data_IF_157421709489
#
_entry.id   IF_157421709489
#
_cell.length_a   1.000
_cell.length_b   1.000
_cell.length_c   1.000
_cell.angle_alpha   90.00
_cell.angle_beta   90.00
_cell.angle_gamma   90.00
#
_symmetry.space_group_name_H-M   'P 1'
#
loop_
_entity.id
_entity.type
_entity.pdbx_description
1 polymer ?
#
# COMPACT_ATOMS: atom_id res chain seq x y z
N UNK A 1 34.88 -19.52 22.70
CA UNK A 1 36.25 -19.48 22.95
C UNK A 1 37.06 -18.18 22.91
N UNK A 2 37.68 -17.27 23.91
CA UNK A 2 37.86 -16.31 23.70
C UNK A 2 39.73 -16.17 23.23
N UNK A 3 39.84 -15.94 21.57
CA UNK A 3 40.90 -16.22 21.23
C UNK A 3 41.83 -14.93 21.21
N UNK A 4 43.16 -15.01 21.80
CA UNK A 4 43.93 -14.03 22.40
C UNK A 4 43.95 -12.40 21.15
N UNK A 5 44.10 -11.50 22.03
CA UNK A 5 43.98 -10.27 22.01
C UNK A 5 45.38 -9.75 20.98
N UNK A 6 45.51 -9.67 20.00
CA UNK A 6 46.92 -9.00 19.25
C UNK A 6 46.62 -7.42 19.07
N UNK A 7 47.66 -6.76 19.84
CA UNK A 7 47.73 -5.43 19.70
C UNK A 7 47.84 -4.53 18.57
N UNK A 8 47.30 -3.74 18.29
CA UNK A 8 47.40 -3.01 17.17
C UNK A 8 48.14 -1.68 17.71
N UNK A 9 48.83 -1.28 16.80
CA UNK A 9 49.90 -0.04 17.20
C UNK A 9 48.81 1.44 16.49
N UNK A 10 48.03 1.95 17.04
CA UNK A 10 47.60 3.29 16.73
C UNK A 10 48.31 4.37 16.73
N UNK A 11 49.51 4.39 17.15
CA UNK A 11 50.25 5.76 17.86
C UNK A 11 50.23 5.55 18.86
N UNK A 12 50.10 6.58 19.55
CA UNK A 12 50.67 6.85 21.11
C UNK A 12 49.49 5.73 21.89
N UNK A 13 48.27 5.51 21.73
CA UNK A 13 47.11 5.12 21.93
C UNK A 13 47.54 3.06 21.99
N UNK A 14 47.41 2.67 22.56
CA UNK A 14 47.32 0.72 22.57
C UNK A 14 46.12 0.67 22.55
N UNK A 15 45.66 0.26 21.24
CA UNK A 15 44.36 -0.57 20.84
C UNK A 15 43.94 -1.93 21.43
N UNK A 16 43.11 -3.19 21.65
CA UNK A 16 42.98 -4.25 21.63
C UNK A 16 42.33 -4.66 20.76
N UNK A 17 42.36 -5.92 20.12
CA UNK A 17 41.14 -6.31 18.83
C UNK A 17 40.85 -7.76 19.56
N UNK A 18 39.96 -8.16 19.73
CA UNK A 18 39.20 -9.57 20.08
C UNK A 18 38.03 -9.86 19.08
N UNK A 19 37.47 -10.64 19.23
CA UNK A 19 36.64 -11.14 18.09
C UNK A 19 35.29 -12.60 19.19
N UNK A 20 33.89 -12.09 18.81
CA UNK A 20 33.21 -12.72 19.65
C UNK A 20 32.07 -13.76 18.43
N UNK A 21 32.29 -14.64 18.92
CA UNK A 21 30.84 -15.38 18.18
C UNK A 21 29.65 -15.86 18.38
N UNK A 22 28.88 -14.97 17.78
CA UNK A 22 27.30 -15.23 18.32
C UNK A 22 26.77 -15.48 17.05
N UNK A 23 26.22 -16.71 17.44
CA UNK A 23 25.37 -17.31 15.90
C UNK A 23 25.90 -17.39 14.91
N UNK A 24 26.85 -18.03 14.87
CA UNK A 24 27.42 -17.97 13.82
C UNK A 24 28.32 -16.66 13.10
N UNK A 25 27.37 -15.74 13.53
CA UNK A 25 28.30 -14.31 13.06
C UNK A 25 29.46 -13.80 13.74
N UNK A 26 30.33 -13.83 13.22
CA UNK A 26 32.23 -13.11 14.01
C UNK A 26 31.87 -11.30 14.62
N UNK A 27 31.81 -11.05 15.42
CA UNK A 27 32.23 -9.89 16.11
C UNK A 27 33.13 -9.37 16.58
N UNK A 28 33.93 -8.45 15.27
CA UNK A 28 36.02 -7.96 15.24
C UNK A 28 35.42 -6.81 16.29
N UNK A 29 36.35 -6.33 17.30
CA UNK A 29 35.75 -5.38 17.97
C UNK A 29 37.49 -5.13 18.46
N UNK A 30 37.49 -3.46 18.34
CA UNK A 30 38.58 -2.99 18.72
C UNK A 30 38.53 -1.98 20.22
N UNK A 31 39.53 -2.17 21.07
CA UNK A 31 39.12 -0.80 22.52
C UNK A 31 40.45 -0.10 22.29
N UNK A 32 40.65 0.65 23.31
CA UNK A 32 41.28 1.52 23.57
C UNK A 32 42.08 1.18 24.70
N UNK A 33 43.05 1.67 25.41
CA UNK A 33 43.54 1.33 26.58
C UNK A 33 43.15 1.43 28.02
N UNK A 34 41.73 2.15 27.77
CA UNK A 34 40.62 2.21 28.88
C UNK A 34 39.34 1.33 28.35
N UNK A 35 39.35 0.40 27.88
CA UNK A 35 38.38 -0.49 27.62
C UNK A 35 37.03 0.21 26.89
N UNK A 36 37.45 1.13 26.22
CA UNK A 36 36.32 1.69 25.69
C UNK A 36 36.27 1.33 24.02
N UNK A 37 35.12 0.71 23.90
CA UNK A 37 35.48 0.02 22.19
C UNK A 37 35.00 1.43 21.07
N UNK A 38 36.15 1.27 20.13
CA UNK A 38 36.53 2.74 19.41
C UNK A 38 36.29 1.83 17.85
N UNK A 39 35.77 0.42 17.25
CA UNK A 39 36.06 0.20 16.34
C UNK A 39 34.95 -1.28 16.52
N UNK A 40 33.96 -1.74 15.87
CA UNK A 40 33.36 -2.89 15.42
C UNK A 40 33.40 -3.16 14.01
N UNK A 41 33.61 -4.57 13.75
CA UNK A 41 33.08 -5.00 12.54
C UNK A 41 32.41 -6.37 12.65
N UNK A 42 31.62 -6.72 11.79
CA UNK A 42 30.73 -7.73 11.91
C UNK A 42 30.84 -8.86 10.38
N UNK A 43 31.29 -10.16 11.11
CA UNK A 43 31.92 -10.46 9.78
C UNK A 43 30.82 -11.97 9.32
N UNK A 44 29.60 -11.54 8.88
CA UNK A 44 28.67 -12.61 8.47
C UNK A 44 29.28 -14.25 7.52
N UNK A 45 28.38 -15.34 7.76
CA UNK A 45 29.12 -16.30 7.11
C UNK A 45 27.96 -16.10 6.07
N UNK A 46 28.99 -16.80 4.86
CA UNK A 46 28.07 -17.56 3.51
C UNK A 46 28.21 -18.51 3.57
N UNK A 47 27.17 -19.32 3.01
CA UNK A 47 27.51 -20.72 3.03
C UNK A 47 27.53 -20.84 0.88
N UNK A 48 28.39 -21.64 0.85
CA UNK A 48 28.21 -22.10 -0.63
C UNK A 48 27.41 -23.39 -0.73
N UNK A 49 27.08 -23.51 -1.71
CA UNK A 49 26.47 -24.75 -2.64
C UNK A 49 27.00 -26.09 -2.01
N UNK A 50 28.13 -26.22 -1.71
CA UNK A 50 28.71 -27.36 -1.13
C UNK A 50 28.48 -27.39 0.32
N UNK A 51 28.35 -26.15 0.93
CA UNK A 51 28.08 -26.58 2.71
C UNK A 51 29.21 -25.58 3.16
N UNK A 52 30.45 -25.06 2.33
CA UNK A 52 31.52 -24.84 2.94
C UNK A 52 31.33 -23.26 3.37
N UNK A 53 31.42 -22.97 4.66
CA UNK A 53 31.78 -21.11 5.04
C UNK A 53 32.83 -20.59 4.84
N UNK A 54 32.48 -19.08 4.16
CA UNK A 54 33.13 -18.75 3.94
C UNK A 54 32.83 -17.11 4.46
N UNK A 55 33.30 -16.33 5.42
CA UNK A 55 32.67 -14.76 6.16
C UNK A 55 33.34 -13.57 4.99
N UNK A 56 32.33 -12.91 5.21
CA UNK A 56 32.59 -11.55 4.51
C UNK A 56 32.66 -10.56 5.42
N UNK A 57 33.15 -9.74 5.20
CA UNK A 57 32.78 -8.25 5.87
C UNK A 57 31.35 -7.46 5.62
N UNK A 58 30.40 -7.33 6.44
CA UNK A 58 29.43 -7.06 6.44
C UNK A 58 28.90 -5.58 6.49
N UNK A 59 29.66 -5.25 8.07
CA UNK A 59 29.91 -3.57 8.47
C UNK A 59 30.65 -3.05 9.52
N UNK A 60 31.07 -1.78 9.03
CA UNK A 60 32.50 -1.41 10.21
C UNK A 60 31.39 -0.37 11.06
N UNK A 61 31.69 -0.22 11.90
CA UNK A 61 31.23 1.10 13.02
C UNK A 61 32.71 1.37 13.43
N UNK A 62 32.57 2.62 13.98
CA UNK A 62 34.09 3.41 14.81
C UNK A 62 35.03 4.20 13.89
N UNK A 63 36.00 4.08 14.39
CA UNK A 63 37.42 4.73 14.13
C UNK A 63 37.93 3.89 13.31
N UNK A 64 37.62 4.45 11.62
CA UNK A 64 38.05 3.90 10.33
C UNK A 64 39.64 4.02 10.49
N UNK A 65 40.23 2.85 10.51
CA UNK A 65 42.00 3.18 10.45
C UNK A 65 42.08 1.45 9.80
N UNK A 66 43.00 1.71 8.59
CA UNK A 66 43.61 0.45 7.74
C UNK A 66 44.02 -0.45 8.52
N UNK A 67 44.10 -0.74 9.10
CA UNK A 67 44.43 -2.18 10.19
C UNK A 67 43.36 -2.97 11.03
N UNK A 68 42.25 -2.14 11.36
CA UNK A 68 41.33 -2.33 11.60
C UNK A 68 40.83 -3.29 11.14
N UNK A 69 40.39 -2.75 9.65
CA UNK A 69 39.90 -3.22 8.20
C UNK A 69 40.55 -4.49 8.03
N UNK A 70 42.05 -4.26 8.02
CA UNK A 70 42.75 -5.52 7.57
C UNK A 70 42.73 -6.53 8.56
N UNK A 71 42.61 -6.48 9.47
CA UNK A 71 42.67 -7.53 10.32
C UNK A 71 40.95 -8.23 10.64
N UNK A 72 40.12 -7.62 10.35
CA UNK A 72 38.54 -8.06 9.82
C UNK A 72 39.03 -9.01 8.98
N UNK A 73 39.50 -8.50 7.63
CA UNK A 73 39.27 -9.18 6.86
C UNK A 73 40.58 -10.71 6.71
N UNK A 74 41.64 -10.51 7.64
CA UNK A 74 42.49 -11.48 7.90
C UNK A 74 41.82 -12.69 8.69
N UNK A 75 40.83 -12.45 9.65
CA UNK A 75 39.74 -12.77 10.72
C UNK A 75 39.10 -13.74 9.62
N UNK A 76 38.60 -13.06 8.69
CA UNK A 76 37.66 -13.59 7.87
C UNK A 76 38.28 -14.18 7.09
N UNK A 77 39.42 -14.59 6.16
CA UNK A 77 39.96 -15.70 5.75
C UNK A 77 40.46 -16.40 6.19
N UNK A 78 41.02 -16.86 7.62
CA UNK A 78 41.29 -17.89 8.43
C UNK A 78 40.42 -18.74 8.74
N UNK A 79 38.65 -17.95 9.00
CA UNK A 79 37.81 -18.86 9.82
C UNK A 79 37.26 -19.42 8.29
N UNK A 80 37.39 -19.07 6.74
CA UNK A 80 36.67 -19.73 5.82
C UNK A 80 36.99 -20.69 5.47
N UNK A 81 37.82 -21.96 6.06
CA UNK A 81 38.71 -23.02 5.51
C UNK A 81 39.83 -22.59 4.32
N UNK A 82 40.05 -23.52 3.16
CA UNK A 82 41.04 -23.11 2.33
C UNK A 82 40.73 -21.89 1.35
N UNK A 83 40.93 -20.98 1.72
CA UNK A 83 40.63 -19.61 1.28
C UNK A 83 42.01 -19.09 0.42
N UNK A 84 42.14 -20.06 -0.94
CA UNK A 84 43.49 -19.57 -1.78
C UNK A 84 43.21 -18.07 -2.12
N UNK A 85 43.75 -17.12 -1.59
CA UNK A 85 43.92 -16.05 -1.55
C UNK A 85 43.28 -14.88 -2.86
N UNK A 86 41.77 -15.56 -3.60
CA UNK A 86 40.57 -14.99 -4.20
C UNK A 86 39.90 -14.50 -3.35
N UNK A 87 39.03 -13.09 -3.81
CA UNK A 87 37.83 -12.93 -3.36
C UNK A 87 36.67 -14.05 -3.85
N UNK A 88 36.10 -14.61 -2.77
CA UNK A 88 35.29 -15.66 -3.04
C UNK A 88 34.26 -15.17 -4.68
N UNK A 89 34.25 -15.74 -5.64
CA UNK A 89 33.73 -15.11 -6.53
C UNK A 89 32.46 -15.07 -5.73
N UNK A 90 31.71 -14.08 -6.53
CA UNK A 90 30.48 -13.35 -5.81
C UNK A 90 28.99 -13.72 -6.29
N UNK A 91 29.58 -14.59 -7.84
CA UNK A 91 28.77 -15.52 -8.45
C UNK A 91 28.30 -16.95 -7.94
N UNK A 92 29.04 -17.00 -6.72
CA UNK A 92 28.89 -18.91 -5.98
C UNK A 92 28.02 -18.61 -4.68
N UNK A 93 28.01 -17.40 -3.88
CA UNK A 93 27.72 -17.11 -2.68
C UNK A 93 26.18 -16.40 -2.96
N UNK A 94 25.34 -16.76 -1.81
CA UNK A 94 24.02 -16.36 -1.94
C UNK A 94 24.17 -14.58 -1.02
N UNK A 95 23.98 -13.52 -1.69
CA UNK A 95 24.22 -12.61 -0.75
C UNK A 95 23.23 -11.98 0.34
N UNK A 96 23.64 -11.86 1.80
CA UNK A 96 22.87 -10.90 2.22
C UNK A 96 22.98 -10.02 1.84
N UNK A 97 21.56 -9.13 1.03
CA UNK A 97 21.65 -8.07 0.78
C UNK A 97 20.51 -6.95 2.38
N UNK A 98 21.43 -6.31 2.40
CA UNK A 98 20.97 -5.45 3.48
C UNK A 98 19.24 -4.53 3.45
N UNK A 99 18.67 -5.32 3.08
CA UNK A 99 17.20 -4.33 2.73
C UNK A 99 16.76 -4.84 4.25
N UNK A 100 16.90 -3.75 5.16
CA UNK A 100 16.25 -3.72 6.95
C UNK A 100 14.69 -3.96 6.23
N UNK A 101 14.18 -4.95 6.59
CA UNK A 101 12.39 -5.01 6.83
C UNK A 101 12.59 -5.86 8.15
N UNK A 102 11.51 -5.21 8.82
CA UNK A 102 11.50 -5.62 10.32
C UNK A 102 10.88 -7.36 10.57
N UNK A 103 10.82 -8.52 9.50
CA UNK A 103 10.70 -9.31 8.86
C UNK A 103 11.14 -10.41 8.50
N UNK A 104 13.03 -10.31 9.57
CA UNK A 104 13.90 -11.42 9.11
C UNK A 104 14.71 -11.23 7.47
N UNK A 105 15.46 -11.65 6.72
CA UNK A 105 16.62 -11.59 6.07
C UNK A 105 16.16 -12.00 4.45
N UNK A 106 16.16 -10.81 4.28
CA UNK A 106 15.69 -11.43 2.60
C UNK A 106 17.08 -11.90 1.96
N UNK A 107 17.36 -13.09 1.88
CA UNK A 107 18.48 -13.18 1.18
C UNK A 107 18.49 -13.73 -0.73
N UNK A 108 18.99 -13.01 -1.51
CA UNK A 108 18.68 -13.40 -2.93
C UNK A 108 20.07 -13.37 -3.83
N UNK A 109 19.47 -14.17 -4.76
CA UNK A 109 20.94 -14.91 -5.58
C UNK A 109 20.86 -13.22 -6.23
N UNK A 110 22.45 -13.41 -6.70
CA UNK A 110 23.20 -12.29 -7.46
C UNK A 110 22.47 -12.37 -8.88
N UNK A 111 21.78 -10.86 -8.89
CA UNK A 111 21.50 -10.49 -10.71
C UNK A 111 21.99 -11.43 -11.63
N UNK A 112 23.27 -11.47 -11.74
CA UNK A 112 24.15 -11.20 -12.97
C UNK A 112 24.35 -13.06 -13.13
N UNK A 113 23.80 -13.79 -12.36
CA UNK A 113 24.08 -15.09 -12.30
C UNK A 113 23.11 -15.79 -13.74
N UNK A 114 23.95 -16.62 -14.63
CA UNK A 114 23.28 -16.62 -15.78
C UNK A 114 22.24 -18.33 -15.39
N UNK A 115 21.77 -18.95 -16.06
CA UNK A 115 20.71 -19.88 -16.23
C UNK A 115 21.45 -21.29 -16.19
N UNK A 116 22.68 -21.19 -16.56
CA UNK A 116 23.66 -22.29 -16.54
C UNK A 116 24.35 -22.87 -14.91
N UNK A 117 24.62 -21.44 -14.42
CA UNK A 117 24.82 -21.63 -12.94
C UNK A 117 23.69 -21.50 -12.09
N UNK A 118 22.04 -21.40 -12.21
CA UNK A 118 21.04 -21.66 -11.62
C UNK A 118 20.72 -23.36 -11.91
N UNK A 119 21.13 -23.64 -12.68
CA UNK A 119 21.04 -24.96 -12.96
C UNK A 119 21.53 -25.85 -11.80
N UNK A 120 23.01 -25.33 -11.87
CA UNK A 120 24.11 -26.18 -11.10
C UNK A 120 23.72 -25.89 -9.40
N UNK A 121 23.84 -24.58 -9.09
CA UNK A 121 22.97 -24.92 -7.68
C UNK A 121 21.76 -25.13 -7.51
N UNK A 122 20.39 -25.35 -8.31
CA UNK A 122 19.18 -26.05 -7.92
C UNK A 122 19.85 -27.55 -7.70
N UNK A 123 20.86 -28.45 -8.71
CA UNK A 123 20.99 -29.39 -8.60
C UNK A 123 22.02 -29.75 -6.94
N UNK A 124 22.50 -28.94 -6.83
CA UNK A 124 23.81 -28.43 -5.24
C UNK A 124 21.92 -28.84 -4.59
N UNK A 125 21.20 -27.96 -4.42
CA UNK A 125 20.47 -27.82 -3.32
C UNK A 125 19.99 -28.92 -3.25
N UNK A 126 19.20 -29.78 -4.29
CA UNK A 126 18.59 -30.91 -4.19
C UNK A 126 19.35 -32.19 -3.50
N UNK A 127 20.65 -31.97 -4.11
CA UNK A 127 21.63 -33.20 -3.28
C UNK A 127 21.61 -33.02 -1.66
N UNK A 128 21.80 -31.48 -1.17
CA UNK A 128 21.83 -31.02 0.16
C UNK A 128 21.10 -31.84 1.32
N UNK A 129 19.78 -31.56 0.51
CA UNK A 129 18.34 -31.67 1.50
C UNK A 129 18.16 -30.87 2.36
N UNK A 130 16.57 -30.64 2.73
CA UNK A 130 16.59 -30.48 4.15
C UNK A 130 16.26 -28.27 3.76
N UNK A 131 16.34 -27.51 5.05
CA UNK A 131 15.90 -26.65 4.93
C UNK A 131 16.18 -25.42 4.01
N UNK A 132 17.85 -25.73 3.60
CA UNK A 132 19.07 -25.12 2.55
C UNK A 132 18.40 -25.43 1.53
N UNK A 133 18.09 -26.58 0.95
CA UNK A 133 17.46 -26.86 -0.22
C UNK A 133 16.11 -26.35 -0.60
N UNK A 134 15.28 -25.90 0.42
CA UNK A 134 13.84 -25.16 0.03
C UNK A 134 13.89 -23.54 -0.23
N UNK A 135 14.72 -23.23 0.59
CA UNK A 135 15.33 -21.99 0.79
C UNK A 135 16.36 -21.61 -0.87
N UNK A 136 17.58 -22.57 -1.02
CA UNK A 136 17.82 -21.90 -2.26
C UNK A 136 17.11 -22.59 -3.31
N UNK A 137 15.91 -23.17 -3.59
CA UNK A 137 15.03 -23.79 -4.60
C UNK A 137 14.16 -22.60 -4.59
N UNK A 138 13.57 -21.89 -3.89
CA UNK A 138 13.15 -21.00 -4.42
C UNK A 138 13.48 -19.48 -4.70
N UNK A 139 14.85 -19.32 -4.29
CA UNK A 139 15.22 -18.19 -5.19
C UNK A 139 15.79 -18.32 -5.98
N UNK A 140 16.28 -19.52 -6.74
CA UNK A 140 16.58 -20.02 -7.97
C UNK A 140 15.15 -20.20 -8.68
N UNK A 141 14.19 -20.39 -8.15
CA UNK A 141 12.74 -20.74 -9.25
C UNK A 141 12.28 -18.86 -9.26
N UNK A 142 12.77 -18.32 -8.17
CA UNK A 142 12.46 -16.76 -8.68
C UNK A 142 13.53 -15.52 -9.21
N UNK A 143 14.28 -16.57 -9.74
CA UNK A 143 15.52 -15.38 -10.41
C UNK A 143 15.26 -15.19 -11.86
N UNK A 144 15.51 -13.52 -12.40
CA UNK A 144 14.67 -13.82 -13.76
C UNK A 144 15.66 -14.20 -15.14
N UNK A 145 16.93 -15.31 -14.81
CA UNK A 145 17.51 -15.29 -15.72
C UNK A 145 16.87 -17.35 -15.47
N UNK A 146 15.57 -17.80 -15.07
CA UNK A 146 15.58 -18.95 -14.61
C UNK A 146 14.67 -19.04 -16.11
N UNK A 147 15.28 -20.49 -16.73
CA UNK A 147 14.33 -20.88 -17.65
C UNK A 147 13.50 -22.15 -17.57
N UNK A 148 12.54 -22.24 -18.48
CA UNK A 148 11.09 -23.30 -18.71
C UNK A 148 11.95 -24.53 -17.88
N UNK A 149 12.87 -24.69 -18.37
CA UNK A 149 13.39 -26.42 -17.54
C UNK A 149 13.40 -26.26 -16.46
N UNK A 150 14.10 -25.49 -15.81
CA UNK A 150 14.02 -25.31 -14.63
C UNK A 150 13.30 -24.90 -13.83
N UNK A 151 12.45 -24.20 -14.12
CA UNK A 151 10.79 -23.72 -13.74
C UNK A 151 10.27 -25.22 -13.70
N UNK A 152 10.28 -26.02 -14.56
CA UNK A 152 9.18 -27.63 -14.31
C UNK A 152 10.32 -28.39 -13.36
N UNK A 153 11.57 -27.92 -13.31
CA UNK A 153 12.09 -28.66 -12.34
C UNK A 153 11.54 -28.00 -10.38
N UNK A 154 11.38 -27.22 -10.60
CA UNK A 154 11.01 -26.47 -9.73
C UNK A 154 9.81 -26.66 -9.14
N UNK A 155 8.72 -26.76 -10.34
CA UNK A 155 7.74 -26.93 -10.13
C UNK A 155 6.76 -28.60 -9.74
N UNK A 156 7.97 -29.87 -10.39
CA UNK A 156 8.34 -30.66 -9.69
C UNK A 156 8.63 -30.75 -8.14
N UNK A 157 9.07 -30.09 -7.21
CA UNK A 157 9.58 -29.80 -6.19
C UNK A 157 8.26 -30.69 -5.13
N UNK A 158 8.67 -31.49 -4.20
CA UNK A 158 7.65 -31.79 -3.51
C UNK A 158 6.81 -30.65 -2.41
N UNK A 159 7.32 -29.49 -2.48
CA UNK A 159 7.54 -28.79 -1.12
C UNK A 159 6.73 -27.74 -1.90
N UNK A 160 5.61 -26.95 -1.66
CA UNK A 160 4.39 -26.09 -1.51
C UNK A 160 5.25 -24.91 -1.87
N UNK A 161 6.09 -24.12 -1.00
CA UNK A 161 6.64 -22.92 -0.98
C UNK A 161 7.55 -22.81 -2.24
N UNK A 162 7.91 -23.69 -3.02
CA UNK A 162 9.05 -23.81 -3.89
C UNK A 162 8.65 -23.86 -4.92
N UNK A 163 7.59 -24.41 -5.40
CA UNK A 163 6.49 -24.18 -6.13
C UNK A 163 5.42 -23.13 -6.49
N UNK A 164 4.97 -22.25 -5.48
CA UNK A 164 4.62 -21.23 -5.51
C UNK A 164 5.53 -20.17 -5.69
N UNK A 165 6.77 -20.02 -5.18
CA UNK A 165 8.32 -19.44 -5.58
C UNK A 165 8.24 -19.72 -7.51
N UNK A 166 8.50 -20.81 -7.94
CA UNK A 166 7.94 -20.91 -9.01
C UNK A 166 7.48 -20.10 -9.76
N UNK A 167 6.04 -20.64 -9.84
CA UNK A 167 4.42 -19.94 -10.19
C UNK A 167 4.73 -18.36 -9.77
N UNK A 168 6.03 -17.34 -9.15
CA UNK A 168 5.82 -15.84 -9.08
C UNK A 168 6.73 -15.51 -10.16
N UNK A 169 7.35 -16.67 -10.89
CA UNK A 169 8.52 -16.11 -11.67
C UNK A 169 8.00 -15.67 -13.03
N UNK A 170 7.55 -14.54 -13.86
CA UNK A 170 7.44 -14.17 -15.11
C UNK A 170 7.58 -15.15 -16.38
N UNK A 171 8.10 -16.18 -15.82
CA UNK A 171 8.48 -16.89 -17.25
C UNK A 171 8.17 -18.46 -16.73
N UNK A 172 7.42 -18.49 -15.46
CA UNK A 172 6.24 -19.72 -15.71
C UNK A 172 5.18 -19.66 -17.00
N UNK A 173 5.54 -20.69 -17.95
CA UNK A 173 4.40 -20.92 -18.99
C UNK A 173 3.13 -21.06 -18.40
N UNK A 174 2.36 -20.96 -19.69
CA UNK A 174 0.58 -21.72 -19.44
C UNK A 174 0.54 -22.75 -18.26
N UNK A 175 1.51 -24.15 -18.72
CA UNK A 175 1.22 -25.09 -18.34
C UNK A 175 2.12 -24.93 -16.63
N UNK A 176 2.73 -24.34 -16.86
CA UNK A 176 3.13 -24.72 -15.25
C UNK A 176 1.96 -23.76 -14.58
N UNK A 177 1.45 -22.66 -14.69
CA UNK A 177 -0.03 -21.91 -14.24
C UNK A 177 -1.00 -23.38 -14.13
N UNK A 178 -1.27 -23.80 -15.09
CA UNK A 178 -2.44 -24.79 -14.70
C UNK A 178 -2.43 -26.03 -13.97
N UNK A 179 -0.79 -26.81 -13.80
CA UNK A 179 -0.31 -27.26 -12.97
C UNK A 179 -0.36 -27.00 -11.28
N UNK A 180 -0.11 -25.56 -11.09
CA UNK A 180 -0.03 -25.08 -9.79
C UNK A 180 -1.99 -24.93 -9.41
N UNK A 181 -2.64 -24.49 -10.39
CA UNK A 181 -4.17 -24.02 -10.46
C UNK A 181 -5.01 -25.87 -9.85
N UNK A 182 -3.98 -26.99 -10.16
CA UNK A 182 -4.41 -28.05 -9.81
C UNK A 182 -3.50 -28.78 -8.50
N UNK A 183 -2.80 -28.05 -7.89
CA UNK A 183 -2.53 -28.54 -6.54
C UNK A 183 -3.41 -28.55 -5.15
N UNK A 184 -3.07 -29.35 -4.40
CA UNK A 184 -3.76 -29.42 -3.62
C UNK A 184 -3.27 -28.30 -2.35
N UNK A 185 -2.08 -27.34 -3.18
CA UNK A 185 -1.68 -26.81 -1.68
C UNK A 185 -2.42 -25.16 -1.83
N UNK A 186 -3.14 -24.90 -0.97
CA UNK A 186 -3.84 -23.40 -1.61
C UNK A 186 -2.57 -22.26 -2.24
N UNK A 187 -1.64 -22.17 -1.07
CA UNK A 187 -0.48 -21.34 -1.61
C UNK A 187 0.10 -21.40 -2.89
N UNK A 188 0.31 -22.60 -3.29
CA UNK A 188 0.12 -22.48 -4.80
C UNK A 188 -1.03 -22.32 -5.53
N UNK A 189 -1.75 -22.74 -5.29
CA UNK A 189 -2.89 -22.15 -6.16
C UNK A 189 -3.52 -20.72 -6.30
N UNK A 190 -2.79 -19.77 -5.29
CA UNK A 190 -3.00 -18.70 -4.91
C UNK A 190 -2.10 -17.98 -5.83
N UNK A 191 -0.86 -18.60 -5.84
CA UNK A 191 0.51 -18.18 -6.61
C UNK A 191 0.06 -18.00 -8.39
N UNK A 192 -0.49 -19.15 -8.73
CA UNK A 192 -0.84 -19.39 -9.95
C UNK A 192 -1.94 -18.18 -10.17
N UNK A 193 -3.13 -18.03 -9.31
CA UNK A 193 -4.00 -16.85 -9.63
C UNK A 193 -3.30 -15.76 -9.63
N UNK A 194 -2.33 -15.53 -9.15
CA UNK A 194 -1.86 -13.90 -9.16
C UNK A 194 -0.56 -13.65 -10.76
N UNK A 195 -0.39 -15.10 -11.49
CA UNK A 195 0.36 -15.12 -12.15
C UNK A 195 -0.17 -14.00 -13.65
N UNK A 196 0.57 -12.92 -14.00
CA UNK A 196 0.59 -12.16 -14.92
C UNK A 196 0.27 -13.12 -16.40
N UNK A 197 0.62 -13.98 -16.72
CA UNK A 197 0.43 -14.75 -17.64
C UNK A 197 -0.83 -15.43 -17.63
N UNK A 198 -1.80 -15.28 -16.82
CA UNK A 198 -3.30 -16.63 -17.14
C UNK A 198 -3.78 -15.98 -18.53
N UNK A 199 -4.58 -17.34 -18.87
CA UNK A 199 -5.44 -17.36 -19.70
C UNK A 199 -6.55 -17.21 -19.72
N UNK A 200 -7.30 -17.48 -20.52
CA UNK A 200 -8.66 -17.59 -19.67
C UNK A 200 -9.37 -19.13 -19.74
N UNK A 201 -8.34 -20.11 -20.45
CA UNK A 201 -9.00 -21.79 -19.77
C UNK A 201 -8.30 -21.64 -18.20
N UNK A 202 -7.52 -20.77 -17.54
CA UNK A 202 -7.09 -20.80 -15.99
C UNK A 202 -8.16 -20.26 -15.43
N UNK A 203 -8.74 -19.26 -15.97
CA UNK A 203 -9.84 -18.40 -15.17
C UNK A 203 -11.22 -19.11 -14.84
N UNK A 204 -11.56 -19.64 -16.14
CA UNK A 204 -12.54 -20.64 -15.68
C UNK A 204 -12.72 -21.59 -14.84
N UNK A 205 -11.49 -22.33 -14.75
CA UNK A 205 -11.04 -23.27 -14.03
C UNK A 205 -11.19 -22.54 -12.40
N UNK A 206 -10.08 -21.35 -12.24
CA UNK A 206 -10.68 -20.43 -10.92
C UNK A 206 -12.19 -20.26 -10.74
N UNK A 207 -12.95 -19.89 -11.82
CA UNK A 207 -14.33 -19.71 -11.16
C UNK A 207 -14.97 -21.12 -11.04
N UNK A 208 -14.98 -21.67 -12.01
CA UNK A 208 -15.07 -23.42 -11.48
C UNK A 208 -14.30 -23.81 -9.96
N UNK A 209 -13.53 -23.57 -9.63
CA UNK A 209 -13.07 -24.06 -8.18
C UNK A 209 -14.11 -23.13 -6.99
N UNK A 210 -14.44 -21.66 -7.72
CA UNK A 210 -15.29 -21.11 -6.81
C UNK A 210 -14.69 -20.47 -5.31
N UNK A 211 -13.53 -20.51 -5.20
CA UNK A 211 -12.59 -19.67 -4.16
C UNK A 211 -12.58 -18.45 -3.78
N UNK A 212 -13.43 -18.01 -3.41
CA UNK A 212 -13.23 -15.94 -3.20
C UNK A 212 -11.44 -15.29 -3.49
N UNK A 213 -10.59 -15.94 -2.88
CA UNK A 213 -9.48 -15.54 -3.22
C UNK A 213 -8.73 -15.42 -4.39
N UNK A 214 -8.82 -16.43 -4.72
CA UNK A 214 -8.67 -16.74 -6.34
C UNK A 214 -9.57 -16.37 -7.46
N UNK A 215 -10.79 -15.88 -7.17
CA UNK A 215 -11.48 -15.02 -7.91
C UNK A 215 -11.35 -13.35 -7.57
N UNK A 216 -10.71 -12.95 -6.14
CA UNK A 216 -10.43 -11.95 -6.52
C UNK A 216 -9.22 -11.42 -7.08
N UNK A 217 -7.95 -12.35 -6.88
CA UNK A 217 -6.92 -12.32 -8.29
C UNK A 217 -7.45 -12.43 -9.51
N UNK A 218 -8.02 -13.12 -10.24
CA UNK A 218 -8.05 -13.51 -11.36
C UNK A 218 -9.27 -12.65 -11.89
N UNK A 219 -9.72 -11.92 -10.99
CA UNK A 219 -11.10 -10.61 -11.69
C UNK A 219 -10.24 -9.55 -11.99
N UNK A 220 -8.97 -9.01 -11.64
CA UNK A 220 -7.88 -8.30 -12.08
C UNK A 220 -7.73 -8.26 -13.47
N UNK A 221 -7.07 -9.46 -14.19
CA UNK A 221 -6.87 -9.72 -14.97
C UNK A 221 -7.45 -9.60 -16.85
N UNK A 222 -6.87 -9.23 -17.55
CA UNK A 222 -7.53 -9.09 -18.57
C UNK A 222 -8.31 -10.32 -19.62
N UNK A 223 -7.57 -11.63 -18.88
CA UNK A 223 -8.57 -13.16 -19.33
C UNK A 223 -9.74 -13.30 -18.63
N UNK A 224 -10.34 -12.07 -17.48
CA UNK A 224 -11.58 -12.52 -16.62
C UNK A 224 -12.13 -11.84 -17.91
N UNK A 225 -13.27 -12.33 -18.80
CA UNK A 225 -14.22 -12.35 -19.69
C UNK A 225 -15.63 -12.01 -19.02
N UNK A 226 -16.75 -11.67 -20.08
CA UNK A 226 -17.90 -11.22 -19.04
C UNK A 226 -18.49 -12.74 -19.02
N UNK A 227 -18.37 -13.42 -19.92
CA UNK A 227 -19.05 -15.03 -19.15
C UNK A 227 -18.40 -15.46 -17.67
N UNK A 228 -17.37 -15.10 -17.27
CA UNK A 228 -16.66 -15.30 -16.27
C UNK A 228 -17.48 -14.30 -15.11
N UNK A 229 -17.79 -13.21 -15.31
CA UNK A 229 -18.87 -11.89 -14.57
C UNK A 229 -19.83 -12.70 -14.21
N UNK A 230 -20.52 -12.86 -15.62
CA UNK A 230 -21.74 -13.51 -15.39
C UNK A 230 -21.94 -14.95 -14.53
N UNK A 231 -21.13 -16.02 -14.75
CA UNK A 231 -21.46 -17.15 -13.78
C UNK A 231 -20.74 -16.67 -12.56
N UNK A 232 -19.89 -15.18 -12.21
CA UNK A 232 -19.64 -15.19 -10.33
C UNK A 232 -20.78 -14.98 -10.08
N UNK A 233 -21.70 -13.92 -10.87
CA UNK A 233 -22.94 -13.22 -10.40
C UNK A 233 -23.87 -14.22 -10.34
N UNK A 234 -23.99 -15.36 -11.07
CA UNK A 234 -25.09 -16.77 -10.87
C UNK A 234 -24.37 -17.34 -9.73
N UNK A 235 -23.11 -17.57 -9.50
CA UNK A 235 -22.68 -19.32 -8.53
C UNK A 235 -22.15 -18.73 -7.04
N UNK A 236 -21.51 -17.55 -7.69
CA UNK A 236 -20.78 -16.56 -6.31
C UNK A 236 -21.34 -16.24 -5.35
N UNK A 237 -21.01 -16.46 -4.28
CA UNK A 237 -21.01 -16.07 -2.87
C UNK A 237 -21.21 -14.52 -3.06
N UNK A 238 -21.04 -13.82 -2.24
CA UNK A 238 -21.41 -12.54 -1.77
C UNK A 238 -20.02 -11.86 -1.98
N UNK A 239 -19.02 -12.16 -1.11
CA UNK A 239 -17.13 -11.83 -1.68
C UNK A 239 -17.37 -11.85 -2.88
N UNK A 240 -16.79 -12.90 -3.63
CA UNK A 240 -16.57 -13.49 -5.24
C UNK A 240 -17.43 -11.98 -5.83
N UNK A 241 -18.51 -12.07 -5.51
CA UNK A 241 -19.39 -11.09 -6.49
C UNK A 241 -18.83 -9.45 -6.30
N UNK A 242 -18.99 -9.46 -4.73
CA UNK A 242 -18.53 -7.90 -4.53
C UNK A 242 -16.74 -7.44 -5.38
N UNK A 243 -15.80 -8.54 -5.59
CA UNK A 243 -14.40 -8.54 -5.71
C UNK A 243 -14.74 -8.00 -7.22
N UNK A 244 -16.06 -9.31 -8.02
CA UNK A 244 -15.68 -9.07 -9.35
C UNK A 244 -16.29 -7.41 -9.99
N UNK A 245 -17.43 -7.37 -8.97
CA UNK A 245 -17.82 -5.60 -9.36
C UNK A 245 -16.58 -4.41 -8.93
N UNK A 246 -15.63 -4.66 -8.56
CA UNK A 246 -14.85 -4.12 -7.71
C UNK A 246 -13.51 -3.69 -8.96
N UNK A 247 -13.47 -5.19 -9.70
CA UNK A 247 -12.06 -5.19 -10.09
C UNK A 247 -12.39 -5.74 -11.56
N UNK A 248 -13.14 -6.52 -12.23
CA UNK A 248 -13.61 -6.54 -13.61
C UNK A 248 -13.08 -5.74 -14.23
N UNK A 249 -12.48 -5.49 -15.25
CA UNK A 249 -12.34 -4.78 -15.99
C UNK A 249 -13.43 -4.62 -16.77
N UNK A 250 -14.56 -4.83 -17.40
CA UNK A 250 -15.60 -5.39 -18.20
C UNK A 250 -17.23 -5.80 -17.33
N UNK A 251 -16.78 -5.24 -16.19
CA UNK A 251 -18.03 -4.89 -15.14
C UNK A 251 -18.85 -3.98 -16.34
N UNK A 252 -20.44 -3.72 -16.75
CA UNK A 252 -21.40 -3.23 -17.46
C UNK A 252 -22.02 -3.07 -16.77
N UNK A 253 -22.89 -2.05 -17.59
CA UNK A 253 -24.65 -1.90 -16.89
C UNK A 253 -25.36 -3.06 -16.86
N UNK A 254 -25.19 -4.21 -17.76
CA UNK A 254 -25.87 -5.13 -17.98
C UNK A 254 -25.90 -6.02 -17.39
N UNK A 255 -24.10 -6.52 -16.40
CA UNK A 255 -23.89 -6.99 -15.47
C UNK A 255 -24.41 -6.09 -13.90
N UNK A 256 -24.87 -5.10 -13.85
CA UNK A 256 -25.71 -4.11 -12.86
C UNK A 256 -26.81 -4.71 -13.36
N UNK A 257 -27.57 -5.06 -14.49
CA UNK A 257 -29.61 -5.11 -14.03
C UNK A 257 -29.29 -6.57 -13.80
N UNK A 258 -28.51 -7.44 -13.66
CA UNK A 258 -28.36 -8.81 -13.49
C UNK A 258 -28.33 -9.01 -12.13
N UNK A 259 -27.26 -7.84 -10.98
CA UNK A 259 -27.09 -7.82 -9.87
C UNK A 259 -28.35 -7.20 -9.30
N UNK A 260 -29.44 -6.18 -9.52
CA UNK A 260 -30.67 -5.32 -9.00
C UNK A 260 -31.21 -6.57 -9.63
N UNK A 261 -31.49 -7.69 -10.28
CA UNK A 261 -32.84 -8.05 -9.97
C UNK A 261 -32.45 -9.69 -9.52
N UNK A 262 -31.50 -9.74 -9.35
CA UNK A 262 -30.73 -11.61 -8.76
C UNK A 262 -30.38 -11.03 -7.46
N UNK A 263 -29.89 -10.14 -7.08
CA UNK A 263 -29.50 -9.77 -5.52
C UNK A 263 -29.94 -8.86 -4.56
N UNK A 264 -31.10 -8.55 -4.99
CA UNK A 264 -32.08 -6.94 -4.58
C UNK A 264 -31.98 -7.44 -3.21
N UNK A 265 -31.87 -8.14 -2.47
CA UNK A 265 -31.87 -8.32 -1.09
C UNK A 265 -30.94 -8.52 -0.10
N UNK A 266 -29.90 -8.16 -1.22
CA UNK A 266 -27.97 -8.37 -0.80
C UNK A 266 -27.63 -6.11 -0.32
N UNK A 267 -28.04 -5.65 0.58
CA UNK A 267 -27.80 -4.36 0.34
C UNK A 267 -25.91 -3.81 0.58
N UNK A 268 -25.30 -4.82 0.46
CA UNK A 268 -23.73 -4.56 0.29
C UNK A 268 -23.52 -4.95 -1.06
N UNK A 269 -24.16 -5.75 -1.76
CA UNK A 269 -23.72 -6.05 -3.07
C UNK A 269 -24.54 -4.47 -4.06
N UNK A 270 -25.68 -4.59 -3.28
CA UNK A 270 -26.34 -3.34 -3.59
C UNK A 270 -25.10 -2.04 -3.64
N UNK A 271 -25.03 -1.96 -2.32
CA UNK A 271 -24.27 -0.56 -2.08
C UNK A 271 -23.21 -0.61 -3.16
N UNK A 272 -22.12 -1.57 -3.62
CA UNK A 272 -20.95 -1.71 -4.59
C UNK A 272 -21.27 -0.85 -5.52
N UNK A 273 -22.69 -1.83 -6.29
CA UNK A 273 -22.89 -1.57 -7.45
C UNK A 273 -23.57 0.02 -7.70
N UNK A 274 -23.69 0.72 -6.29
CA UNK A 274 -24.34 2.02 -6.40
C UNK A 274 -23.38 2.96 -6.48
N UNK A 275 -22.20 2.38 -6.15
CA UNK A 275 -20.89 3.48 -6.31
C UNK A 275 -20.26 2.88 -7.98
N UNK A 276 -20.51 2.50 -8.74
CA UNK A 276 -19.68 2.03 -9.24
C UNK A 276 -19.90 2.61 -10.64
N UNK A 277 -19.06 3.26 -11.32
CA UNK A 277 -18.91 4.02 -12.60
C UNK A 277 -19.46 3.84 -14.04
N UNK A 278 -20.26 2.66 -13.76
CA UNK A 278 -21.13 2.05 -14.64
C UNK A 278 -22.56 2.30 -14.42
N UNK A 279 -22.61 2.18 -13.14
CA UNK A 279 -24.51 3.30 -12.65
C UNK A 279 -24.95 3.89 -13.70
N UNK A 280 -25.78 3.78 -14.28
CA UNK A 280 -26.83 4.99 -14.94
C UNK A 280 -27.84 5.60 -13.90
N UNK A 281 -28.47 6.55 -14.29
CA UNK A 281 -29.35 7.28 -13.82
C UNK A 281 -30.64 6.40 -13.27
N UNK A 282 -30.61 5.62 -14.27
CA UNK A 282 -31.65 4.69 -14.34
C UNK A 282 -31.67 3.82 -13.00
N UNK A 283 -30.35 2.74 -13.59
CA UNK A 283 -29.63 2.28 -11.88
C UNK A 283 -30.06 2.76 -10.72
N UNK A 284 -29.20 4.07 -10.78
CA UNK A 284 -29.58 4.97 -9.32
C UNK A 284 -30.90 4.61 -8.39
N UNK A 285 -31.64 5.10 -9.61
CA UNK A 285 -33.63 5.36 -9.38
C UNK A 285 -34.12 4.30 -8.85
N UNK A 286 -33.98 2.73 -9.31
CA UNK A 286 -34.09 1.19 -8.84
C UNK A 286 -33.49 1.10 -7.22
N UNK A 287 -32.51 1.43 -7.35
CA UNK A 287 -31.07 1.28 -6.17
C UNK A 287 -32.30 2.36 -4.80
N UNK A 288 -32.33 3.69 -4.98
CA UNK A 288 -32.85 4.12 -4.00
C UNK A 288 -34.52 4.03 -3.68
N UNK A 289 -35.32 2.89 -4.58
CA UNK A 289 -36.43 2.13 -4.44
C UNK A 289 -36.00 0.99 -3.39
N UNK A 290 -35.10 0.11 -3.64
CA UNK A 290 -35.28 -0.64 -2.83
C UNK A 290 -34.61 -0.84 -1.36
N UNK A 291 -34.74 0.58 -0.78
CA UNK A 291 -34.84 0.74 0.88
C UNK A 291 -34.09 0.32 1.81
N UNK A 292 -32.75 -0.04 0.94
CA UNK A 292 -31.19 -0.17 1.59
C UNK A 292 -30.67 0.94 1.53
N UNK A 293 -30.20 1.71 3.27
CA UNK A 293 -29.86 2.69 3.69
C UNK A 293 -28.32 3.60 3.20
N UNK A 294 -27.79 2.12 3.38
CA UNK A 294 -25.88 2.53 2.48
C UNK A 294 -26.21 1.90 1.06
N UNK A 295 -26.63 1.82 0.33
CA UNK A 295 -26.68 1.37 -0.77
C UNK A 295 -27.71 2.94 -1.50
N UNK A 296 -28.85 3.07 -0.82
CA UNK A 296 -28.97 4.56 -0.61
C UNK A 296 -28.27 5.76 -1.03
N UNK A 297 -27.43 6.24 -0.02
CA UNK A 297 -26.25 7.06 0.20
C UNK A 297 -25.20 6.57 -0.92
N UNK A 298 -25.06 5.77 -1.32
CA UNK A 298 -24.05 5.10 -2.30
C UNK A 298 -24.66 5.65 -3.74
N UNK A 299 -25.89 5.55 -4.09
CA UNK A 299 -26.79 6.09 -4.66
C UNK A 299 -26.53 7.71 -5.34
N UNK A 300 -27.22 8.10 -4.15
CA UNK A 300 -27.39 9.84 -3.84
C UNK A 300 -25.57 10.28 -4.26
N UNK A 301 -24.60 9.30 -3.85
CA UNK A 301 -23.08 10.01 -3.94
C UNK A 301 -22.72 9.69 -5.15
N UNK A 302 -23.21 8.97 -5.97
CA UNK A 302 -22.73 8.53 -7.18
C UNK A 302 -22.62 9.45 -8.40
N UNK A 303 -21.60 9.99 -8.64
CA UNK A 303 -21.27 11.11 -9.58
C UNK A 303 -22.44 10.92 -11.39
N UNK A 304 -23.02 9.73 -11.66
CA UNK A 304 -24.26 9.86 -12.71
C UNK A 304 -25.37 9.71 -12.20
N UNK A 305 -25.48 9.95 -11.05
CA UNK A 305 -27.02 10.15 -10.27
C UNK A 305 -27.37 11.75 -11.09
N UNK A 306 -28.75 11.42 -11.85
CA UNK A 306 -29.40 12.89 -11.94
C UNK A 306 -29.86 13.76 -11.32
N UNK A 307 -30.46 14.63 -11.70
CA UNK A 307 -30.65 15.45 -10.58
C UNK A 307 -32.18 14.82 -9.96
N UNK A 308 -33.56 13.93 -11.11
CA UNK A 308 -34.27 13.25 -10.53
C UNK A 308 -33.83 12.65 -9.17
N UNK A 309 -32.87 11.79 -9.21
CA UNK A 309 -32.57 10.84 -8.47
C UNK A 309 -31.93 11.43 -6.83
N UNK A 310 -31.15 13.09 -7.30
CA UNK A 310 -31.09 13.16 -6.58
C UNK A 310 -32.06 14.49 -5.49
N UNK A 311 -33.02 14.34 -6.05
CA UNK A 311 -34.45 15.00 -5.28
C UNK A 311 -35.22 13.97 -4.84
N UNK A 312 -35.32 12.46 -5.62
CA UNK A 312 -35.59 11.38 -4.61
C UNK A 312 -34.82 10.76 -3.45
N UNK A 313 -33.69 11.19 -3.41
CA UNK A 313 -32.94 10.74 -2.21
C UNK A 313 -33.24 11.65 -0.94
N UNK A 314 -33.55 13.09 -1.25
CA UNK A 314 -33.45 14.45 -0.78
C UNK A 314 -35.19 13.92 0.12
N UNK A 315 -35.87 13.16 -0.77
CA UNK A 315 -37.66 13.17 -0.23
C UNK A 315 -37.27 11.67 0.31
N UNK A 316 -36.18 10.86 0.88
CA UNK A 316 -36.23 9.99 2.10
C UNK A 316 -37.00 10.45 3.13
N UNK A 317 -38.14 9.53 3.33
CA UNK A 317 -38.94 9.94 4.95
C UNK A 317 -38.26 10.14 6.47
N UNK A 318 -39.13 10.72 7.21
CA UNK A 318 -37.97 10.92 8.30
C UNK A 318 -37.96 9.89 9.10
N UNK A 319 -38.56 8.71 8.68
CA UNK A 319 -39.01 7.33 9.30
C UNK A 319 -37.72 6.34 8.97
N UNK A 320 -37.17 6.83 8.17
CA UNK A 320 -35.44 6.15 7.60
C UNK A 320 -34.68 6.86 8.46
N UNK A 321 -33.95 5.89 9.61
CA UNK A 321 -33.17 6.10 10.48
C UNK A 321 -31.78 6.28 9.52
N UNK A 322 -31.86 6.74 8.48
CA UNK A 322 -30.76 6.86 7.67
C UNK A 322 -30.55 8.05 6.85
N UNK A 323 -31.97 8.50 7.29
CA UNK A 323 -32.44 9.76 5.94
C UNK A 323 -31.74 11.13 5.90
N UNK A 324 -31.00 11.25 7.11
CA UNK A 324 -30.00 12.63 6.70
C UNK A 324 -28.99 12.27 6.68
N UNK A 325 -28.23 10.96 6.62
CA UNK A 325 -27.00 10.40 5.32
C UNK A 325 -27.15 10.50 3.98
N UNK A 326 -28.22 9.70 3.54
CA UNK A 326 -28.58 9.72 2.25
C UNK A 326 -28.92 11.23 1.76
N UNK A 327 -29.69 12.11 2.64
CA UNK A 327 -30.16 13.31 2.10
C UNK A 327 -28.87 14.53 2.12
N UNK A 328 -27.88 14.48 2.66
CA UNK A 328 -26.41 15.08 3.05
C UNK A 328 -25.95 14.25 1.53
N UNK A 329 -25.60 13.21 1.10
CA UNK A 329 -25.18 12.41 0.43
C UNK A 329 -25.51 13.19 -0.89
N UNK A 330 -26.99 13.29 -1.57
CA UNK A 330 -27.04 13.69 -2.39
C UNK A 330 -26.76 15.37 -2.52
N UNK A 331 -26.83 16.15 -1.65
CA UNK A 331 -26.55 17.69 -1.48
C UNK A 331 -25.02 17.61 -2.21
N UNK A 332 -24.40 16.87 -1.33
CA UNK A 332 -23.02 16.74 -1.76
C UNK A 332 -22.73 16.38 -2.86
N UNK A 333 -23.60 15.89 -3.76
CA UNK A 333 -22.85 14.95 -4.90
C UNK A 333 -21.95 16.50 -5.95
N UNK A 334 -21.26 16.04 -6.03
CA UNK A 334 -20.23 16.83 -6.83
C UNK A 334 -20.59 17.50 -8.51
N UNK A 335 -22.16 16.52 -9.07
CA UNK A 335 -22.75 16.82 -9.88
C UNK A 335 -24.31 17.61 -9.15
N UNK A 336 -24.11 18.13 -8.53
CA UNK A 336 -25.56 18.77 -7.92
C UNK A 336 -25.76 19.80 -8.93
N UNK A 337 -26.81 20.27 -9.63
CA UNK A 337 -27.13 21.65 -10.43
C UNK A 337 -27.19 22.72 -9.73
N UNK A 338 -26.33 23.57 -9.74
CA UNK A 338 -26.40 25.09 -9.29
C UNK A 338 -27.39 25.51 -8.85
N UNK A 339 -28.70 25.36 -9.26
CA UNK A 339 -30.33 25.88 -9.24
C UNK A 339 -30.43 24.64 -7.69
N UNK A 340 -30.21 23.80 -7.90
CA UNK A 340 -30.65 22.46 -6.83
C UNK A 340 -29.59 23.40 -5.89
N UNK A 341 -28.63 23.32 -5.62
CA UNK A 341 -27.58 23.78 -4.40
C UNK A 341 -28.24 25.18 -4.05
N UNK A 342 -28.76 25.87 -4.36
CA UNK A 342 -29.38 27.30 -4.58
C UNK A 342 -30.79 26.80 -3.38
N UNK A 343 -31.07 25.78 -3.66
CA UNK A 343 -32.78 25.38 -3.04
C UNK A 343 -32.19 25.07 -1.83
N UNK A 344 -31.19 24.05 -1.90
CA UNK A 344 -30.46 23.54 -0.28
C UNK A 344 -29.77 25.37 0.51
N UNK A 345 -29.27 25.58 -0.13
CA UNK A 345 -28.89 26.79 0.58
C UNK A 345 -30.11 27.59 1.31
N UNK A 346 -31.24 27.60 1.37
CA UNK A 346 -32.46 28.72 1.70
C UNK A 346 -33.20 28.07 2.33
N UNK A 347 -32.75 26.60 2.48
CA UNK A 347 -33.88 25.56 3.24
C UNK A 347 -33.79 25.79 4.41
N UNK A 348 -35.12 25.66 5.39
CA UNK A 348 -35.75 25.84 6.42
C UNK A 348 -34.68 25.00 7.33
N UNK A 349 -34.55 24.16 6.96
CA UNK A 349 -33.52 23.06 7.50
C UNK A 349 -31.92 23.26 7.90
N UNK A 350 -31.20 23.81 8.62
CA UNK A 350 -29.89 24.26 8.70
C UNK A 350 -28.66 22.49 7.93
N UNK A 351 -29.15 21.34 8.20
CA UNK A 351 -28.29 20.77 7.76
C UNK A 351 -28.33 20.71 6.36
N UNK A 352 -29.14 20.88 5.62
CA UNK A 352 -29.29 20.63 4.07
C UNK A 352 -28.46 22.07 3.74
N UNK A 353 -28.30 23.33 4.11
CA UNK A 353 -27.68 24.15 4.07
C UNK A 353 -26.45 24.14 4.10
N UNK A 354 -26.15 23.68 5.37
CA UNK A 354 -24.59 22.94 5.83
C UNK A 354 -24.02 22.31 4.54
N UNK A 355 -24.80 21.27 4.38
CA UNK A 355 -24.32 20.57 2.95
C UNK A 355 -24.14 21.42 1.72
N UNK A 356 -25.23 22.06 1.31
CA UNK A 356 -25.08 23.10 0.11
C UNK A 356 -23.54 23.87 0.48
N UNK A 357 -23.23 24.23 1.43
CA UNK A 357 -22.33 25.05 1.68
C UNK A 357 -20.80 24.20 1.81
N UNK A 358 -20.75 23.40 1.95
CA UNK A 358 -19.89 22.05 2.30
C UNK A 358 -19.87 21.67 0.68
N UNK A 359 -20.66 21.43 -0.40
CA UNK A 359 -20.72 21.00 -1.68
C UNK A 359 -19.28 21.86 -2.37
N UNK A 360 -18.71 21.27 -2.93
CA UNK A 360 -17.12 21.65 -4.15
C UNK A 360 -17.67 22.20 -5.36
N UNK A 361 -18.69 22.28 -5.81
CA UNK A 361 -19.27 22.54 -6.59
C UNK A 361 -20.35 23.97 -6.39
N UNK A 362 -20.40 24.71 -4.78
CA UNK A 362 -20.96 26.06 -4.63
C UNK A 362 -19.97 26.88 -5.14
N UNK A 363 -21.31 27.36 -5.74
CA UNK A 363 -20.34 29.18 -6.62
C UNK A 363 -19.98 29.88 -5.66
N UNK A 364 -19.35 30.63 -5.92
CA UNK A 364 -18.83 32.47 -5.12
C UNK A 364 -20.48 33.18 -4.31
N UNK A 365 -21.41 33.27 -4.77
CA UNK A 365 -22.59 33.71 -4.48
C UNK A 365 -22.97 33.17 -3.71
N UNK A 366 -23.18 31.71 -3.57
CA UNK A 366 -23.45 30.62 -2.43
C UNK A 366 -22.65 30.41 -1.21
N UNK A 367 -21.64 30.43 -1.49
CA UNK A 367 -20.33 30.53 -0.20
C UNK A 367 -20.33 32.25 0.56
N UNK A 368 -20.88 33.18 -0.37
CA UNK A 368 -21.37 34.34 0.86
C UNK A 368 -22.30 34.44 1.26
N UNK A 369 -23.99 33.88 0.48
CA UNK A 369 -24.51 33.71 1.53
C UNK A 369 -24.59 33.24 2.81
N UNK A 370 -24.12 32.17 2.32
CA UNK A 370 -23.57 31.01 3.53
C UNK A 370 -23.09 31.22 4.75
N UNK A 371 -21.87 32.78 4.67
CA UNK A 371 -21.21 33.35 5.27
C UNK A 371 -21.93 34.61 5.76
N UNK A 372 -23.35 34.58 6.09
CA UNK A 372 -24.29 35.51 6.23
C UNK A 372 -25.47 34.66 7.06
N UNK A 373 -25.58 33.65 7.25
CA UNK A 373 -26.16 32.35 7.74
C UNK A 373 -26.54 32.58 9.23
N UNK A 374 -27.56 32.50 9.71
CA UNK A 374 -27.87 32.81 10.94
C UNK A 374 -27.39 31.19 12.07
N UNK A 375 -27.14 30.34 11.46
CA UNK A 375 -26.33 29.00 12.02
C UNK A 375 -24.64 29.67 11.65
N UNK A 376 -24.20 29.05 13.06
CA UNK A 376 -22.57 29.19 12.79
C UNK A 376 -22.09 28.40 11.94
N UNK A 377 -22.66 26.59 11.93
CA UNK A 377 -22.49 25.22 10.92
C UNK A 377 -22.54 25.63 10.02
N UNK A 378 -23.49 26.39 9.10
CA UNK A 378 -23.56 26.77 7.82
C UNK A 378 -21.87 28.14 7.55
N UNK A 379 -21.87 29.03 8.46
CA UNK A 379 -20.90 29.74 8.25
C UNK A 379 -19.44 29.02 8.11
N UNK A 380 -19.28 28.01 9.34
CA UNK A 380 -17.94 27.06 9.40
C UNK A 380 -17.83 26.14 8.13
N UNK A 381 -19.27 25.82 7.76
CA UNK A 381 -18.64 24.96 6.44
C UNK A 381 -18.66 26.02 4.93
N UNK A 382 -19.11 27.05 4.76
CA UNK A 382 -18.34 28.18 4.18
C UNK A 382 -17.05 27.88 3.87
N UNK A 383 -16.46 28.66 5.60
CA UNK A 383 -15.22 29.38 5.48
C UNK A 383 -14.15 28.28 5.13
N UNK A 384 -14.43 26.85 5.24
CA UNK A 384 -14.02 25.55 5.20
C UNK A 384 -13.86 24.85 3.55
N UNK A 385 -14.80 25.82 2.98
CA UNK A 385 -14.92 25.06 1.53
C UNK A 385 -13.92 25.38 0.73
N UNK A 386 -13.17 23.95 -0.02
CA UNK A 386 -12.34 24.49 -1.12
C UNK A 386 -12.37 25.31 -2.46
N UNK A 387 -13.87 25.68 -2.21
CA UNK A 387 -13.75 26.96 -3.43
C UNK A 387 -13.72 27.84 -3.29
N UNK A 388 -13.78 28.23 -1.61
CA UNK A 388 -13.76 29.37 -0.80
C UNK A 388 -12.59 30.04 -1.16
N UNK A 389 -12.84 31.52 -1.54
CA UNK A 389 -11.90 32.51 -2.13
C UNK A 389 -11.56 33.35 -0.75
N UNK A 390 -10.68 34.22 -1.45
CA UNK A 390 -9.46 35.15 -0.05
C UNK A 390 -11.01 36.46 0.73
N UNK A 391 -11.83 36.92 -0.25
CA UNK A 391 -12.76 37.64 0.44
C UNK A 391 -13.61 36.89 1.73
N UNK A 392 -13.70 35.32 0.94
CA UNK A 392 -14.92 34.63 2.14
C UNK A 392 -13.84 34.24 3.11
N UNK A 393 -12.90 33.74 3.09
CA UNK A 393 -11.88 33.37 4.01
C UNK A 393 -11.78 34.65 5.51
N UNK A 394 -11.58 36.26 4.94
CA UNK A 394 -11.12 37.41 4.72
C UNK A 394 -12.46 37.82 6.19
N UNK A 395 -13.77 37.64 5.62
CA UNK A 395 -14.84 37.77 5.92
C UNK A 395 -15.36 36.91 7.18
N UNK A 396 -14.62 35.41 7.12
CA UNK A 396 -15.04 34.26 8.37
C UNK A 396 -13.78 34.56 9.11
N UNK A 397 -12.86 35.16 9.12
CA UNK A 397 -11.87 35.56 10.42
C UNK A 397 -12.31 36.51 11.02
N UNK A 398 -13.01 37.25 10.33
CA UNK A 398 -13.65 38.29 11.61
C UNK A 398 -15.02 37.71 11.98
N UNK A 399 -15.29 36.69 12.12
CA UNK A 399 -16.59 36.41 12.73
C UNK A 399 -16.38 35.87 14.19
N UNK A 400 -17.75 36.75 14.93
CA UNK A 400 -17.83 36.34 16.31
C UNK A 400 -17.56 34.83 16.73
N UNK A 401 -18.33 33.95 16.16
CA UNK A 401 -18.28 32.12 16.44
C UNK A 401 -16.73 31.86 16.23
N UNK A 402 -15.86 31.73 17.18
CA UNK A 402 -14.48 30.74 17.22
C UNK A 402 -14.62 29.78 16.28
N UNK A 403 -15.40 28.88 16.23
CA UNK A 403 -15.57 27.89 14.74
C UNK A 403 -15.55 27.92 13.57
N UNK A 404 -15.81 29.43 13.43
CA UNK A 404 -15.78 29.66 11.88
C UNK A 404 -14.84 30.35 11.68
N UNK A 405 -14.36 31.10 12.72
CA UNK A 405 -12.30 31.47 12.73
C UNK A 405 -11.45 30.39 12.50
N UNK A 406 -12.21 29.45 13.03
CA UNK A 406 -10.88 28.18 13.28
C UNK A 406 -11.41 27.40 11.83
N UNK A 407 -12.40 27.45 11.11
CA UNK A 407 -12.50 26.44 9.41
C UNK A 407 -11.79 27.43 8.76
N UNK A 408 -12.10 29.07 8.85
CA UNK A 408 -11.15 29.74 8.20
C UNK A 408 -10.11 30.04 8.11
N UNK A 409 -9.63 29.72 9.03
CA UNK A 409 -7.61 29.48 9.48
C UNK A 409 -6.94 27.87 9.06
N UNK A 410 -8.21 27.03 8.86
CA UNK A 410 -7.57 25.91 8.21
C UNK A 410 -7.33 25.88 6.37
N UNK A 411 -8.56 26.69 6.33
CA UNK A 411 -8.26 26.86 4.42
C UNK A 411 -7.48 26.89 4.05
N UNK A 412 -7.15 25.73 2.73
CA UNK A 412 -6.18 25.22 1.96
C UNK A 412 -5.55 26.78 1.24
N UNK A 413 -7.01 27.59 0.86
CA UNK A 413 -6.70 28.87 0.09
C UNK A 413 -6.44 30.37 1.06
N UNK A 414 -6.26 30.08 2.13
CA UNK A 414 -5.83 31.22 2.92
C UNK A 414 -4.62 32.16 2.34
N UNK A 415 -4.69 33.31 2.15
CA UNK A 415 -3.30 33.68 1.62
C UNK A 415 -2.10 34.03 2.86
N UNK A 416 -1.05 34.86 2.80
CA UNK A 416 -0.12 34.93 3.94
C UNK A 416 -0.50 35.92 4.79
N UNK A 417 -1.50 37.36 4.41
CA UNK A 417 -2.15 37.46 4.88
C UNK A 417 -2.80 37.10 6.17
N UNK A 418 -4.12 36.64 5.41
CA UNK A 418 -4.63 36.32 6.38
C UNK A 418 -4.55 35.20 7.12
N UNK A 419 -3.56 34.11 7.35
CA UNK A 419 -2.71 33.24 8.22
C UNK A 419 -2.10 33.82 9.02
N UNK A 420 -1.17 35.30 8.72
CA UNK A 420 -0.65 35.97 10.07
C UNK A 420 -1.86 36.37 10.67
N UNK A 421 -3.19 37.24 9.88
CA UNK A 421 -4.24 37.53 10.79
C UNK A 421 -5.01 36.55 11.85
N UNK A 422 -5.09 35.07 11.36
CA UNK A 422 -5.28 33.79 12.15
C UNK A 422 -4.16 33.32 13.25
N UNK A 423 -3.18 33.25 12.90
CA UNK A 423 -2.07 32.93 14.00
C UNK A 423 -1.90 34.57 15.26
N UNK A 424 -2.62 35.49 15.09
CA UNK A 424 -2.75 36.54 16.01
C UNK A 424 -4.72 36.28 16.67
N UNK A 425 -4.70 35.47 16.48
CA UNK A 425 -6.84 35.67 16.61
C UNK A 425 -6.19 35.65 18.51
N UNK A 426 -7.70 35.85 19.02
CA UNK A 426 -7.58 36.11 20.51
C UNK A 426 -7.59 34.68 20.88
N UNK A 427 -8.24 33.64 20.26
CA UNK A 427 -8.28 32.10 20.68
C UNK A 427 -7.28 30.99 19.96
N UNK A 428 -6.75 30.67 21.47
CA UNK A 428 -5.99 29.70 20.96
C UNK A 428 -6.06 28.69 20.04
N UNK A 429 -7.44 27.76 19.58
CA UNK A 429 -7.98 27.01 19.19
C UNK A 429 -8.22 27.61 17.78
N UNK A 430 -8.14 29.24 17.11
CA UNK A 430 -7.81 29.89 16.15
C UNK A 430 -6.06 29.00 15.80
N UNK A 431 -5.30 30.15 16.55
CA UNK A 431 -4.00 30.31 16.23
C UNK A 431 -3.29 28.55 16.28
N UNK A 432 -3.68 27.57 16.98
CA UNK A 432 -3.70 26.22 16.61
C UNK A 432 -3.62 25.82 15.57
N UNK A 433 -5.00 26.20 14.97
CA UNK A 433 -5.34 25.54 13.22
C UNK A 433 -4.36 26.44 12.49
N UNK A 434 -4.45 27.69 12.71
CA UNK A 434 -3.52 28.43 11.36
C UNK A 434 -2.01 27.72 11.54
N UNK A 435 -1.28 27.60 12.92
CA UNK A 435 -0.30 26.93 12.86
C UNK A 435 0.08 24.92 12.41
N UNK A 436 -1.45 24.71 12.37
CA UNK A 436 -1.04 23.63 11.13
C UNK A 436 -1.44 23.26 10.36
N UNK A 437 -2.06 24.93 9.27
CA UNK A 437 -2.46 24.46 7.78
C UNK A 437 -1.51 24.59 6.85
N UNK A 438 -1.93 23.65 5.92
CA UNK A 438 -0.56 23.28 4.60
C UNK A 438 0.21 24.46 4.10
N UNK A 439 -0.15 26.05 4.48
CA UNK A 439 0.62 26.77 3.96
C UNK A 439 1.12 27.42 4.62
N UNK A 440 1.34 26.85 6.25
CA UNK A 440 2.35 27.64 7.43
C UNK A 440 3.54 27.80 6.38
N UNK A 441 4.33 26.42 6.70
CA UNK A 441 5.35 26.38 6.42
C UNK A 441 6.00 27.41 4.76
N UNK A 442 5.16 27.41 4.25
CA UNK A 442 5.49 27.86 2.89
C UNK A 442 5.34 29.32 3.10
N UNK A 443 4.21 29.68 3.95
CA UNK A 443 4.67 31.43 3.74
C UNK A 443 5.56 31.85 5.18
N UNK A 444 5.77 31.01 6.77
CA UNK A 444 7.06 31.22 7.21
C UNK A 444 8.22 30.13 7.30
N UNK A 445 9.09 29.89 5.95
CA UNK A 445 10.45 29.00 5.84
C UNK A 445 11.10 29.42 7.13
N UNK A 446 10.86 28.44 8.26
CA UNK A 446 11.80 28.34 9.43
C UNK A 446 13.15 28.42 8.44
N UNK A 447 14.03 29.21 8.84
CA UNK A 447 15.59 29.18 8.62
C UNK A 447 16.03 27.72 8.82
N UNK A 448 16.39 26.75 7.93
CA UNK A 448 17.24 25.57 8.16
C UNK A 448 18.26 26.55 8.66
N UNK A 449 18.60 25.62 10.19
CA UNK A 449 19.64 26.18 10.70
C UNK A 449 20.80 25.36 9.80
N UNK A 450 21.79 25.96 8.90
CA UNK A 450 22.64 25.10 8.49
C UNK A 450 22.84 24.49 9.57
N UNK A 451 23.36 23.28 9.74
CA UNK A 451 23.96 22.22 10.88
C UNK A 451 24.89 21.46 9.68
N UNK A 452 26.07 22.76 9.60
CA UNK A 452 27.23 22.53 8.70
C UNK A 452 28.11 23.30 9.78
N UNK A 453 28.40 22.36 10.88
CA UNK A 453 29.92 22.55 11.93
C UNK A 453 30.20 21.11 12.03
#
# INVERSE_FOLDING_TARGET
GEESCKNVDTGSNRSYLHHEIKHGTIVVRAHDHTGQEIYRATLQPHHNIENQTAYALDSEYGLKHPSFTAHAHDVARRLSGEYKGTKPDSATFIKHDDVYNDNGDRQILHPALKNTDLHRIADAAMRAKGFNEIQTMSLVAKHHAADEKLLTKVMNHPNARVQAAGLSNPHATAEHIHNGLDSDNFNVKLAAAKHPNLREDHVDRIVDDGDDELIHHASKHDAFKDHHIQRVLEKGNKYSIIDVVHNAKRFSGEHINHVLKHHKDNGRIIAVVARHRMATPEHIDKILDMGHSHANEMAASNPNASEANLRKAIATPDSNPFAHVIRHAAILNPRAPAHFLHEMSVHKNADFRVAAAENTSASHDHLHRALNDDDADVRSAAAENPSAKEDHIRKALGDANVDVRRAAARNSNITKELLHKALNDPSERVRVSASYNVNHDKFNPTKKTDSSL
#
